data_IF_728944779451
#
_entry.id   IF_728944779451
#
_cell.length_a   1.000
_cell.length_b   1.000
_cell.length_c   1.000
_cell.angle_alpha   90.00
_cell.angle_beta   90.00
_cell.angle_gamma   90.00
#
_symmetry.space_group_name_H-M   'P 1'
#
loop_
_entity.id
_entity.type
_entity.pdbx_description
1 polymer ?
#
# COMPACT_ATOMS: atom_id res chain seq x y z
N UNK A 1 6.53 12.75 -17.54
CA UNK A 1 6.20 12.28 -16.62
C UNK A 1 4.82 12.51 -14.93
N UNK A 2 4.82 13.56 -15.32
CA UNK A 2 3.90 14.99 -14.15
C UNK A 2 2.67 13.97 -15.00
N UNK A 3 1.87 14.39 -16.17
CA UNK A 3 0.64 13.63 -17.01
C UNK A 3 0.94 12.20 -16.53
N UNK A 4 1.70 11.14 -16.68
CA UNK A 4 1.63 9.49 -16.59
C UNK A 4 0.99 9.64 -14.65
N UNK A 5 2.18 9.89 -14.11
CA UNK A 5 1.71 9.78 -12.37
C UNK A 5 0.39 10.34 -11.70
N UNK A 6 0.46 12.13 -12.22
CA UNK A 6 -1.20 12.88 -11.59
C UNK A 6 -1.86 13.47 -12.49
N UNK A 7 -1.78 13.34 -13.35
CA UNK A 7 -3.09 14.04 -14.91
C UNK A 7 -3.39 13.12 -15.96
N UNK A 8 -3.34 11.57 -15.96
CA UNK A 8 -3.37 10.52 -16.53
C UNK A 8 -4.94 10.19 -16.96
N UNK A 9 -5.87 10.61 -17.81
CA UNK A 9 -6.84 10.57 -17.80
C UNK A 9 -7.31 9.32 -17.97
N UNK A 10 -6.83 8.04 -18.07
CA UNK A 10 -6.86 6.52 -17.97
C UNK A 10 -6.97 6.19 -17.14
N UNK A 11 -8.50 4.82 -17.29
CA UNK A 11 -8.73 4.32 -15.95
C UNK A 11 -7.98 3.58 -14.85
N UNK A 12 -6.93 3.30 -15.54
CA UNK A 12 -5.89 2.65 -14.29
C UNK A 12 -5.28 3.58 -13.35
N UNK A 13 -4.90 4.91 -13.39
CA UNK A 13 -4.37 5.83 -12.36
C UNK A 13 -5.48 6.25 -11.66
N UNK A 14 -6.20 7.38 -12.11
CA UNK A 14 -7.44 7.46 -10.81
C UNK A 14 -7.89 6.32 -10.26
N UNK A 15 -8.37 5.06 -10.46
CA UNK A 15 -8.97 3.99 -10.08
C UNK A 15 -7.75 3.87 -8.49
N UNK A 16 -6.35 3.78 -8.96
CA UNK A 16 -5.61 3.69 -8.03
C UNK A 16 -5.41 4.35 -7.16
N UNK A 17 -5.25 5.50 -7.31
CA UNK A 17 -5.21 7.14 -6.37
C UNK A 17 -6.78 6.91 -5.51
N UNK A 18 -7.86 6.51 -6.30
CA UNK A 18 -8.75 6.86 -5.31
C UNK A 18 -9.12 5.06 -4.31
N UNK A 19 -8.51 3.76 -4.76
CA UNK A 19 -8.76 3.10 -3.67
C UNK A 19 -7.48 3.24 -2.54
N UNK A 20 -6.15 3.66 -2.93
CA UNK A 20 -5.34 4.32 -1.73
C UNK A 20 -6.03 5.38 -0.99
N UNK A 21 -6.73 5.91 -1.28
CA UNK A 21 -7.23 6.81 -0.73
C UNK A 21 -8.58 6.36 0.53
N UNK A 22 -9.33 5.61 -0.57
CA UNK A 22 -10.58 4.62 0.51
C UNK A 22 -9.55 4.13 1.73
N UNK A 23 -8.49 3.34 1.61
CA UNK A 23 -7.64 2.26 2.03
C UNK A 23 -6.90 2.78 3.20
N UNK A 24 -6.11 4.61 3.14
CA UNK A 24 -6.03 4.86 3.61
C UNK A 24 -6.60 5.60 5.10
N UNK A 25 -8.11 5.99 4.46
CA UNK A 25 -8.85 6.30 5.37
C UNK A 25 -9.70 5.72 6.66
N UNK A 26 -9.34 4.20 6.51
CA UNK A 26 -9.09 3.47 7.52
C UNK A 26 -8.17 3.88 8.35
N UNK A 27 -6.98 4.47 8.17
CA UNK A 27 -6.04 4.78 9.15
C UNK A 27 -6.28 5.92 10.03
N UNK A 28 -7.53 6.22 9.69
CA UNK A 28 -8.03 7.71 10.32
C UNK A 28 -7.03 9.05 10.42
N UNK A 29 -5.92 8.73 9.62
CA UNK A 29 -5.07 10.07 9.65
C UNK A 29 -5.16 10.78 7.93
N UNK A 30 -5.04 12.06 8.51
CA UNK A 30 -5.27 12.60 7.08
C UNK A 30 -4.38 12.81 5.91
N UNK A 31 -5.72 12.30 5.02
CA UNK A 31 -5.27 12.07 3.38
C UNK A 31 -4.22 13.40 2.71
N UNK A 32 -3.01 12.55 2.42
CA UNK A 32 -2.48 13.60 1.88
C UNK A 32 -2.46 13.40 0.03
N UNK A 33 -2.84 14.24 -0.84
CA UNK A 33 -2.95 14.82 -1.86
C UNK A 33 -1.36 13.92 -2.62
N UNK A 34 -1.53 12.98 -3.98
CA UNK A 34 -0.43 12.43 -4.27
C UNK A 34 0.03 13.60 -5.18
N UNK A 35 1.27 14.23 -4.92
CA UNK A 35 2.14 15.44 -5.68
C UNK A 35 3.01 14.90 -6.13
N UNK A 36 4.19 14.93 -6.67
CA UNK A 36 5.45 14.98 -7.35
C UNK A 36 6.43 14.91 -6.13
N UNK A 37 6.12 15.89 -5.40
CA UNK A 37 7.07 15.63 -3.85
C UNK A 37 6.64 14.64 -2.48
N UNK A 38 5.56 14.67 -2.88
CA UNK A 38 4.64 13.29 -1.74
C UNK A 38 4.85 12.15 -2.48
N UNK A 39 4.97 12.36 -3.36
CA UNK A 39 5.08 10.69 -4.14
C UNK A 39 6.44 9.89 -4.40
N UNK A 40 7.26 10.83 -4.47
CA UNK A 40 8.77 10.60 -4.41
C UNK A 40 9.24 10.27 -3.21
N UNK A 41 8.62 11.73 -2.08
CA UNK A 41 9.44 11.89 -0.88
C UNK A 41 8.16 11.18 0.21
N UNK A 42 7.69 9.42 -0.41
CA UNK A 42 6.89 9.26 0.42
C UNK A 42 7.42 8.62 1.72
N UNK A 43 8.44 8.63 1.66
CA UNK A 43 9.30 8.19 3.05
C UNK A 43 9.82 9.52 3.42
N UNK A 44 9.65 10.27 3.41
CA UNK A 44 9.96 11.75 4.08
C UNK A 44 8.84 12.60 4.80
N UNK A 45 7.45 11.68 4.53
CA UNK A 45 6.27 12.42 5.18
C UNK A 45 6.46 11.89 6.31
N UNK A 46 5.90 12.82 7.83
CA UNK A 46 5.71 12.95 8.93
C UNK A 46 4.50 12.65 9.47
N UNK A 47 4.17 12.12 9.90
CA UNK A 47 2.46 11.37 10.44
C UNK A 47 2.83 11.59 12.41
N UNK A 48 1.69 12.20 12.78
CA UNK A 48 1.68 12.75 14.18
C UNK A 48 0.46 11.89 14.52
N UNK A 49 0.44 10.88 16.02
CA UNK A 49 -0.88 10.85 16.62
C UNK A 49 -1.28 11.74 17.34
N UNK A 50 -2.59 11.17 17.91
CA UNK A 50 -3.01 12.47 18.28
C UNK A 50 -2.62 13.24 19.60
N UNK A 51 -1.41 12.50 20.43
CA UNK A 51 -0.63 13.21 21.52
C UNK A 51 0.61 13.65 20.63
N UNK A 52 0.33 14.29 19.23
CA UNK A 52 1.33 14.73 18.99
C UNK A 52 2.90 14.05 18.67
N UNK A 53 3.36 12.58 18.97
CA UNK A 53 4.45 12.03 18.79
C UNK A 53 3.96 11.46 17.62
N UNK A 54 5.46 11.35 17.06
CA UNK A 54 5.50 11.10 15.88
C UNK A 54 5.84 9.65 15.90
N UNK A 55 4.56 8.90 14.58
CA UNK A 55 4.29 7.94 14.17
C UNK A 55 4.67 6.67 13.20
N UNK A 56 6.14 6.16 13.73
CA UNK A 56 7.16 5.47 12.53
C UNK A 56 6.17 4.26 11.82
N UNK A 57 5.90 4.27 12.69
CA UNK A 57 4.64 2.12 11.66
C UNK A 57 3.41 3.20 10.87
N UNK A 58 3.35 4.26 11.05
CA UNK A 58 2.16 4.65 9.94
C UNK A 58 2.95 5.75 8.51
N UNK A 59 4.41 5.88 8.92
CA UNK A 59 4.99 6.92 8.04
C UNK A 59 5.43 5.46 6.74
N UNK A 60 5.89 4.63 7.74
CA UNK A 60 6.39 3.14 6.70
C UNK A 60 5.28 2.75 6.36
N UNK A 61 4.06 2.59 6.74
CA UNK A 61 2.81 1.62 5.89
C UNK A 61 2.27 3.06 4.69
N UNK A 62 2.39 4.32 5.16
CA UNK A 62 2.12 5.57 4.23
C UNK A 62 3.28 5.65 2.81
N UNK A 63 4.39 4.99 3.07
CA UNK A 63 5.70 4.55 2.61
C UNK A 63 5.51 3.85 1.13
N UNK A 64 5.12 2.68 1.73
CA UNK A 64 4.62 1.27 1.11
C UNK A 64 3.70 1.65 0.24
N UNK A 65 2.48 1.92 0.84
CA UNK A 65 0.89 2.11 0.55
C UNK A 65 1.51 3.12 -1.01
N UNK A 66 2.09 4.12 -1.00
CA UNK A 66 2.28 5.27 -1.96
C UNK A 66 3.16 4.66 -3.06
N UNK A 67 4.30 4.41 -2.27
CA UNK A 67 5.39 4.03 -3.72
C UNK A 67 5.24 2.45 -4.33
N UNK A 68 3.92 1.80 -3.74
CA UNK A 68 3.74 0.52 -4.71
C UNK A 68 2.32 0.71 -5.50
N UNK A 69 1.81 1.61 -4.94
CA UNK A 69 0.73 2.15 -5.95
C UNK A 69 1.06 3.39 -7.02
N UNK A 70 2.50 3.61 -7.31
CA UNK A 70 3.32 4.67 -7.89
C UNK A 70 3.48 3.79 -8.75
N UNK A 71 4.49 2.54 -8.48
CA UNK A 71 5.17 1.70 -9.60
C UNK A 71 3.62 0.91 -10.20
N UNK A 72 2.96 0.76 -9.73
CA UNK A 72 1.58 -0.37 -10.20
C UNK A 72 1.14 0.82 -11.43
N UNK A 73 1.12 2.27 -10.89
CA UNK A 73 0.36 3.16 -12.22
C UNK A 73 1.52 3.04 -13.41
N UNK A 74 2.71 3.21 -12.66
CA UNK A 74 3.89 3.19 -13.98
C UNK A 74 3.44 2.13 -14.89
N UNK A 75 3.72 0.50 -14.12
CA UNK A 75 3.28 -0.74 -14.46
C UNK A 75 2.23 -0.99 -15.84
N UNK A 76 1.12 -0.52 -15.38
CA UNK A 76 -0.39 -0.70 -16.18
C UNK A 76 0.07 0.48 -17.19
N UNK A 77 0.45 2.02 -17.37
CA UNK A 77 0.84 2.72 -18.36
C UNK A 77 1.49 1.72 -19.56
N UNK A 78 2.75 1.54 -19.22
CA UNK A 78 3.56 0.85 -19.76
C UNK A 78 2.71 -0.77 -20.41
N UNK A 79 2.00 -1.45 -19.95
CA UNK A 79 1.47 -2.19 -20.35
C UNK A 79 0.57 -1.90 -21.40
N UNK A 80 -0.47 -0.68 -21.13
CA UNK A 80 -1.22 0.26 -21.83
C UNK A 80 -0.83 0.53 -23.26
N UNK A 81 0.20 1.02 -22.86
CA UNK A 81 1.29 1.69 -24.15
C UNK A 81 1.80 0.58 -24.92
N UNK A 82 2.41 -0.15 -24.68
CA UNK A 82 3.28 -1.13 -25.43
C UNK A 82 2.62 -2.56 -25.96
N UNK A 83 1.66 -2.71 -24.93
CA UNK A 83 1.25 -4.14 -24.91
C UNK A 83 -0.10 -4.22 -25.36
N UNK A 84 -1.19 -3.66 -25.36
CA UNK A 84 -2.30 -3.67 -25.55
C UNK A 84 -2.78 -2.57 -26.25
N UNK A 85 -2.26 -1.86 -27.21
CA UNK A 85 -1.92 -0.68 -28.36
C UNK A 85 -2.75 0.15 -27.55
N UNK A 86 -2.65 0.82 -26.39
CA UNK A 86 -3.19 1.93 -25.92
C UNK A 86 -4.69 1.52 -25.32
N UNK A 87 -5.26 0.54 -25.65
CA UNK A 87 -6.61 0.13 -24.84
C UNK A 87 -6.57 0.24 -23.50
N UNK A 88 -7.90 0.93 -22.91
CA UNK A 88 -7.86 0.87 -21.45
C UNK A 88 -8.61 -0.16 -20.66
N UNK A 89 -8.03 -0.24 -19.43
CA UNK A 89 -8.01 -1.46 -18.51
C UNK A 89 -9.76 -1.24 -17.68
N UNK A 90 -10.33 -2.55 -17.62
CA UNK A 90 -11.39 -2.03 -17.12
C UNK A 90 -11.29 -2.02 -15.34
N UNK A 91 -12.17 -1.21 -14.82
CA UNK A 91 -12.10 -0.46 -12.95
C UNK A 91 -11.93 -1.97 -12.72
N UNK A 92 -12.66 -3.09 -12.84
CA UNK A 92 -12.15 -3.77 -11.83
C UNK A 92 -10.74 -5.06 -11.99
N UNK A 93 -10.35 -5.09 -13.46
CA UNK A 93 -9.21 -5.79 -13.43
C UNK A 93 -7.98 -4.55 -12.77
N UNK A 94 -7.96 -3.53 -12.57
CA UNK A 94 -7.08 -2.56 -12.13
C UNK A 94 -7.11 -2.78 -10.42
N UNK A 95 -8.35 -2.50 -10.09
CA UNK A 95 -9.17 -2.70 -8.69
C UNK A 95 -8.38 -3.96 -8.16
N UNK A 96 -8.51 -5.64 -8.94
CA UNK A 96 -7.74 -6.51 -8.46
C UNK A 96 -6.72 -6.89 -8.77
N UNK A 97 -5.67 -6.31 -9.71
CA UNK A 97 -4.39 -6.43 -9.25
C UNK A 97 -3.62 -5.17 -8.44
N UNK A 98 -4.63 -3.89 -7.66
CA UNK A 98 -4.03 -3.43 -6.32
C UNK A 98 -3.67 -4.03 -5.34
N UNK A 99 -5.18 -4.65 -5.09
CA UNK A 99 -4.78 -5.83 -4.17
C UNK A 99 -4.09 -6.15 -4.10
N UNK A 100 -3.86 -7.39 -5.03
CA UNK A 100 -2.69 -8.03 -5.50
C UNK A 100 -1.04 -7.88 -5.06
N UNK A 101 -1.03 -6.67 -5.78
CA UNK A 101 0.18 -5.61 -5.73
C UNK A 101 0.73 -5.59 -4.24
N UNK A 102 -0.68 -5.25 -3.39
CA UNK A 102 -0.32 -4.85 -1.79
C UNK A 102 -0.09 -6.11 -1.30
N UNK A 103 -1.17 -7.02 -1.04
CA UNK A 103 -1.03 -8.34 -0.24
C UNK A 103 0.02 -8.83 -1.01
N UNK A 104 0.81 -8.79 -1.80
CA UNK A 104 1.81 -10.04 -1.74
C UNK A 104 3.47 -8.98 -1.22
N UNK A 105 3.13 -7.50 -1.15
CA UNK A 105 3.91 -6.62 -0.48
C UNK A 105 3.42 -7.10 1.24
N UNK A 106 2.47 -7.12 1.68
CA UNK A 106 2.01 -7.62 3.03
C UNK A 106 2.88 -8.83 3.02
N UNK A 107 2.90 -10.20 2.45
CA UNK A 107 3.49 -11.24 2.05
C UNK A 107 4.57 -11.25 2.31
N UNK A 108 5.28 -10.60 1.61
CA UNK A 108 6.90 -10.53 1.70
C UNK A 108 7.29 -9.80 2.76
N UNK A 109 6.50 -8.88 3.39
CA UNK A 109 7.15 -8.25 4.64
C UNK A 109 6.81 -9.64 5.76
N UNK A 110 5.91 -9.90 5.78
CA UNK A 110 5.96 -11.34 6.91
C UNK A 110 6.97 -12.20 6.57
N UNK A 111 7.32 -12.92 5.33
CA UNK A 111 7.94 -14.01 5.41
C UNK A 111 9.72 -13.43 5.49
N UNK A 112 9.73 -12.12 5.15
CA UNK A 112 10.92 -11.49 6.04
C UNK A 112 11.39 -11.08 7.30
N UNK A 113 10.00 -10.69 7.85
CA UNK A 113 10.04 -10.58 9.18
C UNK A 113 10.41 -12.15 9.74
N UNK A 114 9.64 -13.30 9.47
CA UNK A 114 9.91 -14.72 10.07
C UNK A 114 11.28 -15.02 9.82
N UNK A 115 11.65 -14.79 8.33
CA UNK A 115 13.39 -15.37 8.19
C UNK A 115 14.14 -14.59 8.73
N UNK A 116 14.01 -13.08 9.20
CA UNK A 116 15.44 -12.30 9.32
C UNK A 116 15.68 -12.47 10.60
N UNK A 117 17.03 -12.70 11.06
CA UNK A 117 17.65 -12.57 12.80
C UNK A 117 18.58 -11.29 12.56
N UNK A 118 19.04 -10.58 13.19
CA UNK A 118 19.68 -9.98 13.79
C UNK A 118 19.06 -8.32 15.16
N UNK A 119 19.58 -7.49 14.96
CA UNK A 119 19.73 -6.39 15.59
C UNK A 119 18.83 -5.23 14.16
N UNK A 120 18.89 -5.32 13.20
CA UNK A 120 18.20 -4.60 12.02
C UNK A 120 16.93 -5.20 11.59
N UNK A 121 16.37 -6.60 11.95
CA UNK A 121 15.31 -6.92 11.54
C UNK A 121 14.47 -6.58 11.73
N UNK A 122 13.35 -5.82 10.97
CA UNK A 122 12.17 -6.11 11.39
C UNK A 122 11.33 -6.94 12.37
N UNK A 123 10.88 -6.10 13.35
CA UNK A 123 10.66 -7.18 14.68
C UNK A 123 8.65 -7.84 14.17
N UNK A 124 8.18 -8.77 14.45
CA UNK A 124 6.47 -9.02 14.09
C UNK A 124 5.75 -8.23 14.91
N UNK A 125 6.11 -7.72 15.58
CA UNK A 125 5.61 -6.57 16.53
C UNK A 125 5.35 -5.25 16.15
N UNK A 126 6.46 -4.99 14.90
CA UNK A 126 6.86 -4.05 14.22
C UNK A 126 5.80 -3.84 13.15
N UNK A 127 5.68 -4.79 12.18
CA UNK A 127 5.14 -5.64 11.19
C UNK A 127 3.69 -5.36 11.48
N UNK A 128 2.94 -6.04 11.94
CA UNK A 128 2.21 -5.91 12.45
C UNK A 128 1.09 -4.63 12.84
N UNK A 129 2.32 -3.73 13.77
CA UNK A 129 1.89 -2.26 13.90
C UNK A 129 1.78 -1.56 12.79
N UNK A 130 2.57 -1.52 11.54
CA UNK A 130 2.44 -1.09 10.49
C UNK A 130 1.70 -1.70 9.66
N UNK A 131 1.13 -3.05 9.47
CA UNK A 131 -0.28 -3.02 8.54
C UNK A 131 -1.39 -3.03 9.09
N UNK A 132 -1.24 -3.20 10.53
CA UNK A 132 -2.62 -3.69 11.12
C UNK A 132 -3.86 -2.47 11.36
N UNK A 133 -3.26 -1.21 10.67
CA UNK A 133 -5.02 -0.52 10.10
C UNK A 133 -5.51 -0.31 8.96
N UNK A 134 -5.11 -1.61 8.03
CA UNK A 134 -5.00 -1.51 6.44
C UNK A 134 -5.63 -2.88 6.11
N UNK A 135 -5.39 -3.60 7.49
CA UNK A 135 -5.94 -5.56 7.04
C UNK A 135 -7.36 -6.11 7.03
N UNK A 136 -7.80 -6.55 6.42
CA UNK A 136 -9.08 -7.34 7.00
C UNK A 136 -9.50 -8.29 8.11
N UNK A 137 -10.54 -7.86 9.19
CA UNK A 137 -11.18 -8.89 10.08
C UNK A 137 -9.45 -9.09 10.81
N UNK A 138 -8.57 -7.68 11.08
CA UNK A 138 -7.31 -8.26 11.85
C UNK A 138 -7.57 -8.67 13.53
N UNK A 139 -9.04 -8.12 14.24
CA UNK A 139 -9.23 -8.92 15.04
C UNK A 139 -9.56 -10.35 15.79
N UNK A 140 -10.03 -10.74 14.95
CA UNK A 140 -9.93 -12.20 14.47
C UNK A 140 -8.81 -12.86 13.80
N UNK A 141 -7.36 -12.45 13.83
CA UNK A 141 -6.49 -13.04 13.66
C UNK A 141 -5.77 -13.39 15.00
N UNK A 142 -5.06 -14.58 14.46
CA UNK A 142 -4.31 -15.11 15.95
C UNK A 142 -2.97 -14.48 16.33
N UNK A 143 -2.65 -14.18 17.53
CA UNK A 143 -1.31 -13.34 18.19
C UNK A 143 -0.07 -13.24 17.21
N UNK A 144 0.22 -14.50 16.69
CA UNK A 144 1.00 -15.17 15.77
C UNK A 144 1.32 -14.96 14.49
N UNK A 145 0.01 -14.41 14.18
CA UNK A 145 -0.11 -14.23 12.92
C UNK A 145 0.88 -13.60 11.31
N UNK A 146 1.68 -12.85 11.91
CA UNK A 146 2.84 -11.98 10.90
C UNK A 146 3.98 -13.42 10.79
N UNK A 147 4.12 -14.07 11.82
CA UNK A 147 5.41 -15.17 11.57
C UNK A 147 4.46 -16.80 10.88
N UNK A 148 3.47 -16.83 10.77
CA UNK A 148 2.50 -18.00 10.59
C UNK A 148 1.76 -18.18 9.69
N UNK A 149 2.93 -18.99 8.38
CA UNK A 149 2.43 -18.84 6.89
C UNK A 149 1.34 -19.73 6.81
N UNK A 150 0.62 -20.22 7.33
CA UNK A 150 -1.08 -21.00 7.45
C UNK A 150 -1.93 -20.24 7.57
N UNK A 151 -1.37 -19.13 7.83
CA UNK A 151 -2.53 -17.89 8.19
C UNK A 151 -2.66 -17.02 6.98
N UNK A 152 -4.30 -17.41 6.87
CA UNK A 152 -4.72 -16.53 5.85
C UNK A 152 -5.28 -14.70 5.88
N UNK A 153 -4.31 -13.51 5.76
CA UNK A 153 -4.48 -12.25 6.06
C UNK A 153 -4.66 -11.63 4.55
N UNK A 154 -5.20 -10.54 5.00
CA UNK A 154 -5.57 -9.99 3.62
C UNK A 154 -5.90 -8.03 3.65
N UNK A 155 -5.65 -7.36 2.66
CA UNK A 155 -5.80 -5.95 3.19
C UNK A 155 -7.56 -5.99 2.51
N UNK A 156 -7.94 -5.02 3.68
CA UNK A 156 -9.55 -4.62 3.43
C UNK A 156 -10.02 -4.34 2.09
N UNK A 157 -11.12 -4.87 1.44
CA UNK A 157 -11.70 -4.22 0.00
C UNK A 157 -12.96 -3.19 0.85
N UNK A 158 -12.75 -2.55 0.17
CA UNK A 158 -14.19 -1.77 0.12
C UNK A 158 -15.09 -2.73 -0.05
N UNK A 159 -16.70 -2.84 1.07
CA UNK A 159 -17.60 -2.67 0.34
C UNK A 159 -18.33 -1.89 -0.50
#
# INVERSE_FOLDING_TARGET
>A
MSHIILECKATGQETIWTILKDLWALTKHNWVSPTWGMTFGAACTVFKSREGTRSSATESLWTILCTESLHLVWKLRCERVIQNEGSDFMVQEVTNRFYACINSRLDLDRRTTALARGTKALKPADAERIWRPVLDNYDALPPNWVVDGGVLVGIKRGR
#
